data_IF_810518042506
#
_entry.id   IF_810518042506
#
_cell.length_a   1.000
_cell.length_b   1.000
_cell.length_c   1.000
_cell.angle_alpha   90.00
_cell.angle_beta   90.00
_cell.angle_gamma   90.00
#
_symmetry.space_group_name_H-M   'P 1'
#
loop_
_entity.id
_entity.type
_entity.pdbx_description
1 polymer ?
#
# COMPACT_ATOMS: atom_id res chain seq x y z
N UNK A 1 20.88 1.50 0.38
CA UNK A 1 19.93 0.34 0.69
C UNK A 1 18.64 1.05 1.10
N UNK A 2 17.70 0.88 0.21
CA UNK A 2 16.07 1.31 0.23
C UNK A 2 15.50 0.58 1.01
N UNK A 3 14.57 0.73 1.63
CA UNK A 3 13.95 -0.21 2.30
C UNK A 3 12.26 0.08 1.92
N UNK A 4 12.28 -0.31 0.71
CA UNK A 4 10.80 -0.52 0.33
C UNK A 4 9.63 -1.35 0.83
N UNK A 5 9.02 -0.80 1.30
CA UNK A 5 8.18 -1.66 2.38
C UNK A 5 7.25 -0.10 2.65
N UNK A 6 5.90 -0.12 3.13
CA UNK A 6 4.73 1.12 3.32
C UNK A 6 5.60 2.46 3.13
N UNK A 7 5.34 3.22 2.13
CA UNK A 7 6.15 4.51 1.38
C UNK A 7 5.84 5.23 3.01
N UNK A 8 6.81 5.69 3.31
CA UNK A 8 7.10 6.86 4.56
C UNK A 8 7.38 7.90 3.48
N UNK A 9 6.26 8.84 3.50
CA UNK A 9 6.68 10.29 3.42
C UNK A 9 7.81 10.84 3.68
N UNK A 10 8.69 10.91 2.25
CA UNK A 10 9.59 11.99 2.53
C UNK A 10 9.54 12.38 1.12
N UNK A 11 9.09 13.42 1.22
CA UNK A 11 9.26 14.93 0.30
C UNK A 11 10.56 15.43 0.32
N UNK A 12 11.42 15.37 -0.79
CA UNK A 12 12.55 16.44 -0.81
C UNK A 12 11.75 17.74 -1.79
N UNK A 13 12.10 19.07 -0.88
CA UNK A 13 11.56 20.19 -1.25
C UNK A 13 12.53 20.76 -2.47
N UNK A 14 12.28 21.30 -3.54
CA UNK A 14 13.24 22.48 -4.14
C UNK A 14 12.50 23.44 -4.58
N UNK A 15 12.57 24.61 -4.32
CA UNK A 15 12.11 25.35 -4.55
C UNK A 15 12.70 26.38 -5.81
N UNK A 16 11.51 27.01 -6.83
CA UNK A 16 12.38 27.56 -8.02
C UNK A 16 11.02 28.45 -8.86
N UNK A 17 10.80 29.69 -8.24
CA UNK A 17 10.21 30.63 -8.91
C UNK A 17 10.78 30.97 -10.53
N UNK A 18 9.98 31.04 -11.34
CA UNK A 18 9.57 31.91 -12.32
C UNK A 18 8.57 32.10 -13.43
N UNK A 19 7.98 33.38 -12.86
CA UNK A 19 6.95 34.10 -14.09
C UNK A 19 7.34 34.25 -15.45
N UNK A 20 6.38 33.69 -16.37
CA UNK A 20 5.90 34.44 -17.60
C UNK A 20 4.32 33.68 -17.97
N UNK A 21 4.04 34.80 -18.83
CA UNK A 21 2.67 34.83 -19.46
C UNK A 21 2.75 34.32 -20.21
N UNK A 22 0.96 34.34 -20.76
CA UNK A 22 0.36 34.15 -21.82
C UNK A 22 0.27 33.55 -23.18
N UNK A 23 -0.62 32.56 -23.29
CA UNK A 23 -1.34 32.52 -24.87
C UNK A 23 -2.78 31.71 -24.10
N UNK A 24 -3.79 32.18 -24.75
CA UNK A 24 -5.03 31.53 -24.86
C UNK A 24 -5.25 31.19 -25.80
N UNK A 25 -5.51 29.17 -25.76
CA UNK A 25 -6.13 28.55 -26.42
C UNK A 25 -7.21 28.17 -26.26
N UNK A 26 -8.27 28.35 -26.70
CA UNK A 26 -9.76 27.76 -26.35
C UNK A 26 -10.06 26.25 -26.53
N UNK A 27 -9.98 25.46 -25.73
CA UNK A 27 -10.13 24.09 -26.00
C UNK A 27 -11.99 24.28 -25.21
N UNK A 28 -12.73 23.76 -26.18
CA UNK A 28 -14.21 23.29 -25.42
C UNK A 28 -13.99 22.43 -24.45
N UNK A 29 -14.18 22.73 -23.12
CA UNK A 29 -14.52 21.89 -21.94
C UNK A 29 -15.28 20.72 -22.15
N UNK A 30 -14.76 19.37 -22.28
CA UNK A 30 -15.41 18.41 -21.52
C UNK A 30 -16.36 18.47 -20.48
N UNK A 31 -17.67 18.32 -20.47
CA UNK A 31 -18.59 18.48 -19.03
C UNK A 31 -17.57 17.32 -17.96
N UNK A 32 -17.57 17.89 -17.11
CA UNK A 32 -17.07 17.27 -15.78
C UNK A 32 -18.58 16.50 -15.18
N UNK A 33 -18.57 15.14 -15.32
CA UNK A 33 -19.58 14.66 -14.54
C UNK A 33 -18.88 14.81 -12.82
N UNK A 34 -20.38 15.36 -12.88
CA UNK A 34 -19.87 15.05 -11.01
C UNK A 34 -19.99 13.79 -10.34
N UNK A 35 -20.00 13.78 -8.61
CA UNK A 35 -19.42 12.96 -8.13
C UNK A 35 -21.28 11.81 -8.30
N UNK A 36 -21.15 10.65 -8.57
CA UNK A 36 -22.62 9.82 -8.53
C UNK A 36 -22.28 9.52 -6.89
N UNK A 37 -23.34 9.97 -6.15
CA UNK A 37 -23.76 8.91 -4.98
C UNK A 37 -24.66 8.45 -5.00
N UNK A 38 -24.64 6.96 -4.03
CA UNK A 38 -25.73 6.02 -3.36
C UNK A 38 -26.20 6.68 -2.40
N UNK A 39 -26.45 7.06 -1.76
CA UNK A 39 -27.09 7.46 -0.31
C UNK A 39 -28.62 7.38 -0.23
N UNK A 40 -28.60 6.98 1.05
CA UNK A 40 -30.33 7.10 1.65
C UNK A 40 -30.79 8.30 1.79
N UNK A 41 -31.82 9.29 1.57
CA UNK A 41 -33.15 10.19 1.76
C UNK A 41 -33.00 11.12 2.86
N UNK A 42 -31.54 10.75 3.18
CA UNK A 42 -31.10 12.23 4.40
C UNK A 42 -30.34 13.13 3.63
N UNK A 43 -29.83 14.07 4.33
CA UNK A 43 -29.10 15.38 3.82
C UNK A 43 -27.40 14.74 3.90
N UNK A 44 -26.93 14.92 2.65
CA UNK A 44 -25.33 14.44 2.61
C UNK A 44 -24.90 14.99 4.18
N UNK A 45 -23.52 14.23 4.26
CA UNK A 45 -22.79 14.67 5.59
C UNK A 45 -22.10 15.83 5.21
N UNK A 46 -21.67 16.35 6.18
CA UNK A 46 -21.12 17.62 6.13
C UNK A 46 -19.65 18.43 5.28
N UNK A 47 -18.97 16.80 5.89
CA UNK A 47 -17.64 16.55 5.10
C UNK A 47 -17.67 16.69 3.99
N UNK A 48 -18.31 15.97 2.83
CA UNK A 48 -18.43 15.46 1.45
C UNK A 48 -18.23 16.69 0.84
N UNK A 49 -18.80 17.93 0.69
CA UNK A 49 -18.19 18.91 -0.19
C UNK A 49 -16.79 19.10 0.08
N UNK A 50 -15.94 18.87 1.14
CA UNK A 50 -14.80 18.96 1.12
C UNK A 50 -13.62 17.66 0.54
N UNK A 51 -14.36 16.57 1.29
CA UNK A 51 -13.90 15.24 0.70
C UNK A 51 -13.92 15.21 -0.77
N UNK A 52 -14.96 15.84 -1.87
CA UNK A 52 -14.63 15.60 -3.16
C UNK A 52 -13.91 16.71 -3.34
N UNK A 53 -13.48 17.65 -2.91
CA UNK A 53 -12.96 19.15 -3.53
C UNK A 53 -11.67 18.26 -3.34
N UNK A 54 -11.38 18.03 -2.28
CA UNK A 54 -10.06 17.09 -2.16
C UNK A 54 -9.64 15.89 -3.05
N UNK A 55 -10.42 15.03 -3.29
CA UNK A 55 -10.37 13.80 -3.60
C UNK A 55 -10.06 14.43 -5.32
N UNK A 56 -11.20 15.41 -6.20
CA UNK A 56 -10.68 16.16 -7.31
C UNK A 56 -9.45 16.61 -7.27
N UNK A 57 -9.19 17.32 -6.66
CA UNK A 57 -7.45 17.82 -6.71
C UNK A 57 -6.23 17.08 -6.64
N UNK A 58 -6.48 16.14 -5.86
CA UNK A 58 -5.27 15.58 -5.50
C UNK A 58 -5.42 14.46 -7.09
N UNK A 59 -6.64 13.92 -7.36
CA UNK A 59 -6.63 13.37 -9.16
C UNK A 59 -5.91 14.16 -9.70
N UNK A 60 -6.57 15.14 -10.26
CA UNK A 60 -6.11 16.14 -11.43
C UNK A 60 -4.57 16.44 -11.31
N UNK A 61 -4.00 16.94 -10.21
CA UNK A 61 -2.99 17.15 -9.67
C UNK A 61 -1.94 16.15 -9.95
N UNK A 62 -2.63 14.76 -9.76
CA UNK A 62 -1.57 13.72 -10.30
C UNK A 62 -1.98 12.36 -10.98
N UNK A 63 -2.72 13.14 -12.07
CA UNK A 63 -3.27 11.98 -13.17
C UNK A 63 -4.05 10.74 -12.52
N UNK A 64 -4.49 10.79 -11.13
CA UNK A 64 -5.29 9.32 -11.03
C UNK A 64 -6.69 9.10 -11.76
N UNK A 65 -7.05 8.38 -12.86
CA UNK A 65 -7.88 7.96 -13.95
C UNK A 65 -9.07 8.05 -13.37
N UNK A 66 -9.12 7.49 -12.30
CA UNK A 66 -10.75 6.75 -11.59
C UNK A 66 -10.25 6.71 -9.89
N UNK A 67 -11.42 6.66 -9.03
CA UNK A 67 -11.36 6.46 -7.54
C UNK A 67 -12.78 5.76 -6.98
N UNK A 68 -12.68 4.68 -6.21
CA UNK A 68 -13.95 4.86 -5.09
C UNK A 68 -13.72 5.51 -3.91
N UNK A 69 -14.31 6.11 -3.21
CA UNK A 69 -14.12 6.85 -1.82
C UNK A 69 -15.01 6.57 -1.19
N UNK A 70 -14.94 5.59 -0.13
CA UNK A 70 -15.64 5.32 1.33
C UNK A 70 -15.22 6.03 2.67
N UNK A 71 -16.03 6.92 3.40
CA UNK A 71 -15.92 7.22 4.64
C UNK A 71 -17.14 6.94 5.09
N UNK A 72 -17.06 5.91 6.53
CA UNK A 72 -17.70 5.77 7.36
C UNK A 72 -17.68 6.26 8.52
N UNK A 73 -18.76 6.65 9.45
CA UNK A 73 -18.55 7.85 10.39
C UNK A 73 -19.95 7.28 11.33
N UNK A 74 -19.29 7.02 12.73
CA UNK A 74 -20.68 6.83 13.07
C UNK A 74 -21.24 8.08 14.09
N UNK A 75 -20.60 9.05 13.85
CA UNK A 75 -20.73 11.01 14.35
C UNK A 75 -21.45 11.74 13.57
N UNK A 76 -20.73 11.46 12.43
CA UNK A 76 -20.79 12.19 11.20
C UNK A 76 -21.69 11.46 9.57
N UNK A 77 -22.13 10.08 9.28
CA UNK A 77 -23.05 9.59 8.75
C UNK A 77 -21.92 8.85 7.69
N UNK A 78 -22.36 7.90 7.21
CA UNK A 78 -21.45 7.32 5.93
C UNK A 78 -21.20 8.07 4.50
N UNK A 79 -20.59 7.68 3.66
CA UNK A 79 -20.32 8.41 2.58
C UNK A 79 -19.80 7.41 1.57
N UNK A 80 -20.09 6.95 0.67
CA UNK A 80 -19.35 6.35 -1.31
C UNK A 80 -19.54 7.33 -2.02
N UNK A 81 -18.56 7.96 -2.76
CA UNK A 81 -18.01 8.81 -3.81
C UNK A 81 -17.64 7.92 -4.80
N UNK A 82 -17.55 8.35 -5.95
CA UNK A 82 -17.04 7.54 -6.99
C UNK A 82 -16.22 8.89 -7.94
N UNK A 83 -14.99 9.06 -8.33
CA UNK A 83 -14.36 9.67 -9.16
C UNK A 83 -14.28 9.34 -10.63
N UNK A 84 -13.73 9.74 -11.50
CA UNK A 84 -12.59 10.16 -12.77
C UNK A 84 -13.79 8.58 -13.81
N UNK A 85 -12.50 7.49 -14.29
CA UNK A 85 -13.37 6.94 -15.57
C UNK A 85 -12.71 5.60 -14.99
N UNK A 86 -13.06 4.47 -15.03
CA UNK A 86 -12.54 3.11 -15.10
C UNK A 86 -11.83 2.54 -16.16
N UNK A 87 -12.08 3.52 -17.60
CA UNK A 87 -11.17 3.15 -19.00
C UNK A 87 -10.73 4.48 -19.14
N UNK A 88 -9.72 4.80 -19.46
CA UNK A 88 -8.55 6.19 -19.87
C UNK A 88 -9.36 6.37 -21.44
N UNK A 89 -9.39 7.18 -21.65
CA UNK A 89 -10.04 7.63 -22.90
C UNK A 89 -11.53 7.32 -23.18
N UNK A 90 -12.13 6.75 -22.52
CA UNK A 90 -13.71 6.05 -22.62
C UNK A 90 -14.60 6.86 -21.11
N UNK A 91 -15.94 7.07 -21.77
CA UNK A 91 -16.99 7.50 -20.72
C UNK A 91 -17.54 6.12 -20.36
N UNK A 92 -16.98 5.86 -19.30
CA UNK A 92 -16.50 4.30 -18.57
C UNK A 92 -16.69 5.01 -17.17
N UNK A 93 -17.69 5.61 -16.62
CA UNK A 93 -17.61 6.31 -14.87
C UNK A 93 -17.20 5.21 -13.95
N UNK A 94 -16.59 5.39 -12.77
CA UNK A 94 -16.23 4.75 -11.76
C UNK A 94 -17.54 4.40 -11.07
N UNK A 95 -17.73 3.12 -10.73
CA UNK A 95 -18.95 2.63 -9.67
C UNK A 95 -18.57 2.34 -8.37
N UNK A 96 -20.05 2.40 -7.57
CA UNK A 96 -18.79 2.14 -5.52
C UNK A 96 -18.83 0.39 -5.94
N UNK A 97 -19.41 -0.47 -6.50
CA UNK A 97 -19.19 -1.79 -6.75
C UNK A 97 -18.18 -2.41 -7.46
N UNK A 98 -17.38 -1.54 -7.93
CA UNK A 98 -15.90 -2.12 -8.82
C UNK A 98 -15.39 -2.62 -7.91
N UNK A 99 -14.46 -3.78 -8.47
CA UNK A 99 -13.90 -4.75 -7.75
C UNK A 99 -12.09 -4.67 -7.97
N UNK A 100 -11.31 -4.29 -7.05
CA UNK A 100 -10.23 -3.67 -6.85
C UNK A 100 -9.17 -5.15 -6.42
N UNK A 101 -7.74 -5.38 -7.17
CA UNK A 101 -6.60 -5.77 -6.85
C UNK A 101 -6.76 -5.28 -5.65
N UNK A 102 -6.34 -5.69 -4.51
CA UNK A 102 -6.45 -5.25 -3.17
C UNK A 102 -4.93 -5.05 -2.60
N UNK A 103 -4.22 -5.62 -3.84
CA UNK A 103 -2.45 -5.79 -3.36
C UNK A 103 -2.35 -6.38 -1.64
N UNK A 104 -1.34 -5.63 -1.01
CA UNK A 104 -0.73 -5.60 -0.26
C UNK A 104 -1.84 -5.81 1.34
N UNK A 105 -2.96 -5.36 0.89
CA UNK A 105 -4.16 -5.68 2.32
C UNK A 105 -4.39 -6.86 2.18
N UNK A 106 -4.36 -7.93 1.46
CA UNK A 106 -4.35 -9.37 1.42
C UNK A 106 -3.44 -10.23 2.87
N UNK A 107 -2.81 -9.10 3.09
CA UNK A 107 -1.36 -9.54 4.21
C UNK A 107 -2.16 -9.51 5.62
N UNK A 108 -3.15 -8.37 5.84
CA UNK A 108 -3.90 -8.86 7.04
C UNK A 108 -4.69 -9.86 6.81
N UNK A 109 -5.30 -10.53 5.97
CA UNK A 109 -5.91 -11.62 6.00
C UNK A 109 -5.65 -13.08 6.29
N UNK A 110 -3.96 -13.23 5.59
CA UNK A 110 -2.96 -13.90 5.75
C UNK A 110 -2.91 -14.15 7.52
N UNK A 111 -1.94 -12.90 8.23
CA UNK A 111 -2.28 -12.77 8.99
C UNK A 111 -2.67 -13.14 10.17
N UNK A 112 -4.42 -12.90 10.01
CA UNK A 112 -5.49 -13.36 10.58
C UNK A 112 -5.37 -14.86 10.62
N UNK A 113 -5.00 -15.34 9.65
CA UNK A 113 -5.78 -16.93 9.47
C UNK A 113 -4.37 -17.74 10.29
N UNK A 114 -3.41 -17.07 10.42
CA UNK A 114 -1.96 -17.48 11.47
C UNK A 114 -2.74 -17.23 12.62
N UNK A 115 -2.90 -16.02 13.30
CA UNK A 115 -3.52 -15.34 14.27
C UNK A 115 -4.68 -16.90 15.62
N UNK A 116 -5.80 -17.18 14.21
CA UNK A 116 -6.53 -17.89 14.34
C UNK A 116 -6.04 -18.79 14.83
N UNK A 117 -4.87 -20.04 13.83
CA UNK A 117 -4.29 -20.82 14.43
C UNK A 117 -3.72 -20.96 15.53
N UNK A 118 -2.80 -19.79 15.74
CA UNK A 118 -2.47 -19.41 17.02
C UNK A 118 -3.72 -19.81 18.36
N UNK A 119 -4.91 -19.43 18.11
CA UNK A 119 -5.62 -19.18 19.04
C UNK A 119 -6.30 -20.84 19.52
N UNK A 120 -6.29 -21.38 17.87
CA UNK A 120 -6.36 -22.72 17.65
C UNK A 120 -5.38 -23.75 18.69
N UNK A 121 -4.46 -23.31 18.81
CA UNK A 121 -3.38 -23.96 19.79
C UNK A 121 -2.83 -24.68 18.75
N UNK A 122 -2.59 -24.45 17.39
CA UNK A 122 -1.95 -25.54 16.01
C UNK A 122 -0.72 -24.90 15.77
N UNK A 123 -0.42 -23.38 16.07
CA UNK A 123 0.92 -23.09 15.76
C UNK A 123 1.19 -21.78 16.95
N UNK A 124 2.93 -21.64 17.47
CA UNK A 124 2.62 -20.68 18.83
C UNK A 124 3.73 -19.21 17.71
N UNK A 125 3.62 -18.18 18.05
CA UNK A 125 4.18 -16.81 17.80
C UNK A 125 5.79 -16.93 17.54
N UNK A 126 6.06 -18.40 18.31
CA UNK A 126 7.42 -18.08 18.70
C UNK A 126 8.32 -19.12 18.25
N UNK A 127 6.86 -20.20 17.36
CA UNK A 127 7.63 -21.68 16.62
C UNK A 127 8.86 -20.96 15.53
N UNK A 128 9.91 -21.44 15.27
CA UNK A 128 10.38 -21.56 14.08
C UNK A 128 10.23 -21.95 12.79
N UNK A 129 10.18 -21.19 11.67
CA UNK A 129 9.61 -21.39 10.54
C UNK A 129 9.80 -22.76 9.77
N UNK A 130 11.41 -23.06 10.23
CA UNK A 130 11.43 -24.74 10.09
C UNK A 130 10.95 -25.23 10.30
N UNK A 131 10.27 -25.48 11.46
CA UNK A 131 9.45 -26.16 12.11
C UNK A 131 8.47 -26.95 10.71
N UNK A 132 7.77 -25.78 9.85
CA UNK A 132 6.95 -26.01 9.23
C UNK A 132 7.30 -26.48 7.66
N UNK A 133 8.29 -25.58 7.57
CA UNK A 133 8.59 -25.04 6.17
C UNK A 133 10.12 -25.35 6.00
N UNK A 134 10.83 -26.57 5.50
CA UNK A 134 12.40 -26.61 6.05
C UNK A 134 13.06 -26.06 4.51
N UNK A 135 14.30 -25.91 4.63
CA UNK A 135 15.30 -25.31 3.97
C UNK A 135 15.15 -23.79 3.71
N UNK A 136 14.40 -23.36 4.76
CA UNK A 136 14.46 -21.51 4.91
C UNK A 136 15.50 -21.31 5.72
N UNK A 137 16.17 -19.91 4.96
CA UNK A 137 17.43 -19.67 5.13
C UNK A 137 17.57 -18.91 6.93
N UNK A 138 17.75 -19.41 8.14
CA UNK A 138 17.84 -19.19 9.04
C UNK A 138 16.40 -19.44 9.90
N UNK A 139 16.03 -20.21 8.99
CA UNK A 139 14.17 -20.71 9.61
C UNK A 139 14.23 -21.67 11.22
N UNK A 140 16.07 -22.00 11.71
CA UNK A 140 15.54 -22.61 12.68
C UNK A 140 15.44 -21.08 13.99
N UNK A 141 15.54 -19.81 13.53
CA UNK A 141 16.18 -18.33 13.84
C UNK A 141 14.35 -17.80 14.09
N UNK A 142 14.23 -17.78 12.76
CA UNK A 142 13.05 -17.19 12.17
C UNK A 142 11.84 -17.50 12.65
N UNK A 143 11.02 -16.28 13.60
CA UNK A 143 9.81 -16.98 14.16
C UNK A 143 8.52 -16.75 13.42
N UNK A 144 7.52 -17.18 13.54
CA UNK A 144 6.40 -16.91 13.01
C UNK A 144 5.64 -15.40 12.82
N UNK A 145 5.56 -15.18 14.34
CA UNK A 145 5.53 -13.58 14.89
C UNK A 145 6.53 -12.46 13.60
N UNK A 146 7.73 -13.03 13.30
CA UNK A 146 8.77 -12.47 12.80
C UNK A 146 8.72 -12.31 11.18
N UNK A 147 7.99 -13.23 10.71
CA UNK A 147 7.49 -13.21 9.50
C UNK A 147 6.81 -12.22 9.51
N UNK A 148 5.52 -12.10 10.34
CA UNK A 148 4.30 -11.54 10.53
C UNK A 148 4.19 -10.02 10.30
N UNK A 149 5.64 -9.47 11.42
CA UNK A 149 6.22 -8.70 11.22
C UNK A 149 7.03 -7.39 11.06
N UNK A 150 7.69 -8.57 9.64
CA UNK A 150 8.52 -8.23 8.70
C UNK A 150 9.88 -7.92 9.11
N UNK A 151 9.86 -8.77 10.34
CA UNK A 151 11.37 -8.87 10.91
C UNK A 151 12.27 -10.07 10.35
N UNK A 152 12.22 -10.59 9.49
CA UNK A 152 12.79 -12.13 9.65
C UNK A 152 14.25 -11.83 8.75
N UNK A 153 14.68 -10.57 8.07
CA UNK A 153 15.16 -10.32 7.48
C UNK A 153 15.61 -11.40 6.24
N UNK A 154 14.75 -12.24 5.64
CA UNK A 154 14.39 -12.57 4.42
C UNK A 154 14.51 -11.48 3.39
N UNK A 155 15.39 -11.85 2.13
CA UNK A 155 15.36 -11.10 0.90
C UNK A 155 13.96 -11.46 0.45
N UNK A 156 12.99 -10.21 0.01
CA UNK A 156 11.78 -9.60 -0.77
C UNK A 156 12.23 -10.19 -2.39
N UNK A 157 11.52 -11.73 -2.76
CA UNK A 157 11.67 -11.70 -4.09
C UNK A 157 11.13 -10.77 -5.15
N UNK A 158 10.18 -10.03 -4.95
CA UNK A 158 9.38 -8.89 -5.33
C UNK A 158 10.52 -7.60 -5.88
N UNK A 159 11.77 -7.61 -5.35
CA UNK A 159 13.21 -6.58 -5.27
C UNK A 159 14.09 -7.62 -6.81
N UNK A 160 13.84 -8.95 -7.04
CA UNK A 160 14.41 -9.32 -7.62
C UNK A 160 14.60 -8.80 -8.99
N UNK A 161 15.64 -8.22 -9.33
CA UNK A 161 15.88 -7.65 -11.15
C UNK A 161 15.23 -8.75 -12.08
N UNK A 162 15.13 -10.01 -11.85
CA UNK A 162 15.26 -11.00 -13.05
C UNK A 162 13.38 -11.21 -12.57
N UNK A 163 13.31 -11.31 -11.56
CA UNK A 163 11.56 -11.07 -11.79
C UNK A 163 10.81 -10.01 -12.04
N UNK A 164 11.03 -9.24 -11.71
CA UNK A 164 10.41 -7.89 -12.24
C UNK A 164 10.71 -7.60 -14.05
N UNK A 165 12.06 -8.46 -14.54
CA UNK A 165 11.79 -8.61 -16.20
C UNK A 165 11.00 -9.58 -16.83
N UNK A 166 10.98 -10.74 -15.98
CA UNK A 166 9.89 -11.65 -16.04
C UNK A 166 8.98 -11.14 -16.28
N UNK A 167 8.16 -10.33 -15.35
CA UNK A 167 7.02 -9.33 -14.96
C UNK A 167 6.52 -8.57 -16.16
N UNK A 168 7.57 -7.91 -16.86
CA UNK A 168 7.77 -6.98 -17.90
C UNK A 168 7.67 -7.78 -19.17
N UNK A 169 8.12 -8.84 -19.68
CA UNK A 169 8.31 -9.39 -20.73
C UNK A 169 7.23 -11.06 -20.38
N UNK A 170 6.56 -11.23 -19.16
CA UNK A 170 5.15 -11.83 -19.54
C UNK A 170 4.47 -11.84 -18.33
N UNK A 171 3.82 -10.30 -18.55
CA UNK A 171 2.84 -10.29 -17.42
C UNK A 171 1.61 -11.63 -17.12
N UNK A 172 1.72 -12.43 -17.87
CA UNK A 172 0.56 -12.89 -17.79
C UNK A 172 0.90 -14.47 -16.74
N UNK A 173 2.37 -14.68 -16.91
CA UNK A 173 2.75 -15.74 -16.20
C UNK A 173 2.38 -16.34 -14.95
N UNK A 174 1.90 -17.62 -14.00
CA UNK A 174 1.46 -18.03 -13.43
C UNK A 174 2.70 -18.13 -12.69
N UNK A 175 2.84 -17.56 -11.41
CA UNK A 175 4.22 -18.14 -10.13
C UNK A 175 3.34 -18.95 -9.00
N UNK A 176 4.53 -20.08 -8.93
CA UNK A 176 4.01 -20.64 -7.90
C UNK A 176 4.84 -20.26 -6.40
N UNK A 177 4.56 -20.96 -5.47
CA UNK A 177 5.26 -20.33 -3.83
C UNK A 177 6.42 -20.91 -4.23
N UNK A 178 6.62 -21.98 -4.51
CA UNK A 178 7.91 -22.47 -4.04
C UNK A 178 9.05 -21.76 -5.33
N UNK A 179 8.39 -21.35 -6.82
CA UNK A 179 9.45 -20.29 -7.48
C UNK A 179 9.67 -19.09 -6.97
N UNK A 180 8.91 -18.46 -6.35
CA UNK A 180 8.93 -16.89 -5.49
C UNK A 180 9.87 -17.12 -4.09
N UNK A 181 9.73 -18.22 -3.72
CA UNK A 181 10.24 -18.49 -2.74
C UNK A 181 12.47 -18.85 -2.69
N UNK A 182 12.22 -19.75 -3.82
CA UNK A 182 13.63 -20.26 -4.98
C UNK A 182 14.18 -18.88 -5.25
N UNK A 183 13.13 -17.84 -5.49
CA UNK A 183 14.22 -16.37 -6.00
C UNK A 183 14.47 -16.12 -4.79
N UNK A 184 13.48 -15.69 -3.84
CA UNK A 184 13.96 -14.65 -2.24
C UNK A 184 14.96 -15.87 -1.52
N UNK A 185 15.35 -17.09 -1.97
CA UNK A 185 16.32 -17.88 -0.94
C UNK A 185 17.25 -17.85 -1.95
N UNK A 186 17.21 -17.58 -3.36
CA UNK A 186 18.72 -17.08 -3.76
C UNK A 186 19.68 -16.18 -3.26
N UNK A 187 18.81 -14.83 -3.05
CA UNK A 187 19.31 -13.84 -1.96
C UNK A 187 19.97 -13.94 -0.71
N UNK A 188 21.08 -13.56 -0.54
CA UNK A 188 21.26 -13.71 1.04
C UNK A 188 20.46 -12.67 1.95
N UNK A 189 20.48 -13.20 3.47
CA UNK A 189 20.08 -12.56 4.19
C UNK A 189 20.34 -11.05 4.43
N UNK A 190 19.20 -9.81 4.62
CA UNK A 190 19.72 -8.92 4.29
C UNK A 190 19.97 -8.88 6.13
N UNK A 191 19.47 -9.12 7.43
CA UNK A 191 20.42 -8.77 8.47
C UNK A 191 19.51 -9.91 9.45
N UNK A 192 19.96 -9.84 10.32
CA UNK A 192 19.50 -11.04 11.50
C UNK A 192 18.12 -10.88 11.85
N UNK A 193 17.56 -12.51 11.80
CA UNK A 193 16.14 -12.03 12.63
C UNK A 193 15.82 -11.06 13.67
N UNK A 194 14.79 -10.42 13.51
CA UNK A 194 14.73 -9.44 15.11
C UNK A 194 15.21 -8.27 14.85
N UNK A 195 16.19 -8.01 13.97
CA UNK A 195 17.11 -6.64 14.52
C UNK A 195 16.73 -5.62 13.83
N UNK A 196 16.00 -5.58 12.63
CA UNK A 196 14.71 -4.66 12.19
C UNK A 196 13.94 -4.51 11.79
N UNK A 197 13.21 -3.77 11.01
CA UNK A 197 11.79 -3.56 10.19
C UNK A 197 12.48 -3.62 8.94
N UNK A 198 11.94 -4.38 7.86
CA UNK A 198 12.06 -4.73 6.31
C UNK A 198 11.12 -5.63 5.57
N UNK A 199 10.60 -4.91 4.86
CA UNK A 199 9.63 -5.05 4.30
C UNK A 199 9.60 -6.16 3.39
N UNK A 200 8.72 -7.82 3.46
CA UNK A 200 9.35 -8.60 2.70
C UNK A 200 7.95 -9.44 2.55
N UNK A 201 7.55 -9.30 0.87
CA UNK A 201 6.97 -10.40 0.49
C UNK A 201 7.29 -12.23 0.22
N UNK A 202 7.90 -12.36 0.51
CA UNK A 202 8.55 -13.72 0.82
C UNK A 202 8.11 -13.95 2.36
N UNK A 203 8.07 -13.19 3.31
CA UNK A 203 7.35 -13.70 4.49
C UNK A 203 6.41 -14.47 4.77
N UNK A 204 5.28 -13.38 3.78
CA UNK A 204 3.96 -14.21 3.76
C UNK A 204 3.70 -14.95 2.87
N UNK A 205 4.47 -15.05 1.54
CA UNK A 205 4.55 -16.25 0.89
C UNK A 205 4.98 -17.56 1.93
N UNK A 206 5.81 -17.30 2.89
CA UNK A 206 6.23 -18.80 3.85
C UNK A 206 4.72 -19.15 4.70
N UNK A 207 4.49 -17.36 5.03
CA UNK A 207 2.68 -17.87 5.96
C UNK A 207 1.57 -18.60 5.21
N UNK A 208 1.71 -18.67 3.89
CA UNK A 208 0.44 -19.15 3.14
C UNK A 208 0.43 -20.36 3.07
N UNK A 209 2.19 -20.81 3.02
CA UNK A 209 2.28 -22.04 2.88
C UNK A 209 1.81 -23.10 4.29
N UNK A 210 2.35 -22.25 5.24
CA UNK A 210 1.81 -22.76 6.90
C UNK A 210 0.75 -22.72 6.70
N UNK A 211 -0.20 -22.17 6.64
CA UNK A 211 -1.57 -22.01 6.46
C UNK A 211 -2.11 -23.38 5.71
N UNK A 212 -2.01 -23.45 4.23
CA UNK A 212 -2.15 -24.86 3.59
C UNK A 212 -1.83 -26.52 4.23
N UNK A 213 -0.33 -26.25 5.20
CA UNK A 213 -0.10 -27.61 5.48
C UNK A 213 -1.02 -27.61 6.79
N UNK A 214 -1.06 -26.69 7.26
CA UNK A 214 -1.64 -26.54 8.81
C UNK A 214 -3.77 -26.71 9.17
N UNK A 215 -3.90 -26.67 7.52
CA UNK A 215 -5.03 -26.15 7.64
C UNK A 215 -5.88 -27.48 6.87
N UNK A 216 -4.84 -27.87 6.00
CA UNK A 216 -5.41 -29.01 5.00
C UNK A 216 -5.92 -28.67 3.61
N UNK A 217 -6.41 -27.44 3.38
CA UNK A 217 -6.98 -26.57 2.47
C UNK A 217 -5.95 -25.67 1.73
N UNK A 218 -6.53 -25.34 0.59
CA UNK A 218 -5.59 -24.20 0.02
C UNK A 218 -6.24 -22.58 0.62
N UNK A 219 -5.10 -21.64 0.76
CA UNK A 219 -5.40 -20.23 1.23
C UNK A 219 -6.49 -19.34 1.13
N UNK A 220 -6.74 -20.16 -0.14
CA UNK A 220 -8.38 -19.49 -0.83
C UNK A 220 -9.55 -20.27 -0.28
N UNK A 221 -9.44 -21.24 0.42
CA UNK A 221 -10.45 -21.98 0.99
C UNK A 221 -9.87 -21.70 2.46
N UNK A 222 -9.49 -21.53 2.95
CA UNK A 222 -9.18 -21.20 4.73
C UNK A 222 -9.31 -19.25 4.47
N UNK A 223 -9.35 -19.10 3.89
CA UNK A 223 -9.76 -17.15 3.85
C UNK A 223 -11.25 -17.27 3.84
N UNK A 224 -12.10 -18.01 2.63
CA UNK A 224 -13.37 -18.22 2.35
C UNK A 224 -13.75 -18.78 3.54
N UNK A 225 -13.71 -19.70 4.45
CA UNK A 225 -14.53 -20.07 5.43
C UNK A 225 -13.86 -19.26 6.74
N UNK A 226 -13.21 -19.05 6.69
CA UNK A 226 -12.71 -18.21 8.11
C UNK A 226 -13.13 -16.77 8.17
N UNK A 227 -13.27 -15.82 7.07
CA UNK A 227 -13.64 -14.70 7.27
C UNK A 227 -14.67 -14.43 5.73
N UNK A 228 -14.73 -14.83 4.91
CA UNK A 228 -15.28 -13.84 4.09
C UNK A 228 -16.87 -14.67 3.69
N UNK A 229 -17.37 -16.14 4.40
CA UNK A 229 -18.36 -16.12 4.32
C UNK A 229 -18.56 -15.93 5.67
N UNK A 230 -18.13 -15.58 6.79
CA UNK A 230 -18.84 -15.56 7.99
C UNK A 230 -19.02 -14.06 8.06
N UNK A 231 -18.30 -13.18 7.30
CA UNK A 231 -18.64 -11.80 7.55
C UNK A 231 -19.44 -11.06 6.13
N UNK A 232 -19.95 -11.88 5.44
CA UNK A 232 -20.59 -12.02 4.49
C UNK A 232 -20.00 -11.19 3.56
N UNK A 233 -18.67 -11.25 3.12
CA UNK A 233 -17.70 -10.78 2.01
C UNK A 233 -18.03 -11.55 0.90
N UNK A 234 -18.82 -10.88 0.25
CA UNK A 234 -19.29 -11.48 -1.16
C UNK A 234 -18.85 -11.00 -2.05
N UNK A 235 -18.48 -10.35 -2.04
CA UNK A 235 -17.30 -9.52 -3.61
C UNK A 235 -15.55 -9.38 -3.36
N UNK A 236 -15.31 -10.25 -2.42
CA UNK A 236 -14.19 -10.87 -1.89
C UNK A 236 -13.52 -11.95 -2.01
N UNK A 237 -12.73 -12.31 -2.79
CA UNK A 237 -11.94 -13.78 -2.86
C UNK A 237 -10.38 -13.56 -3.18
N UNK A 238 -9.46 -14.40 -2.90
CA UNK A 238 -8.65 -15.26 -3.28
C UNK A 238 -8.33 -15.83 -4.68
N UNK A 239 -8.19 -15.08 -5.46
CA UNK A 239 -8.29 -16.08 -6.74
C UNK A 239 -6.74 -16.91 -6.94
N UNK A 240 -7.41 -18.22 -7.46
CA UNK A 240 -6.67 -19.44 -7.99
C UNK A 240 -5.45 -18.67 -8.82
N UNK A 241 -4.29 -19.30 -9.07
CA UNK A 241 -3.38 -18.99 -9.57
C UNK A 241 -3.28 -18.79 -10.68
N UNK A 242 -3.90 -19.65 -11.53
CA UNK A 242 -4.13 -19.44 -13.11
C UNK A 242 -5.61 -18.95 -13.58
N UNK A 243 -5.91 -18.04 -12.32
CA UNK A 243 -7.22 -17.40 -12.65
C UNK A 243 -7.16 -15.75 -12.77
N UNK A 244 -6.40 -15.16 -13.89
CA UNK A 244 -5.78 -13.93 -13.61
C UNK A 244 -7.67 -12.80 -13.87
N UNK A 245 -8.38 -13.67 -14.12
CA UNK A 245 -9.98 -12.37 -14.03
C UNK A 245 -10.11 -11.67 -12.88
N UNK A 246 -10.70 -10.32 -12.98
CA UNK A 246 -11.12 -9.80 -12.23
C UNK A 246 -12.66 -9.51 -12.38
N UNK A 247 -13.68 -10.06 -11.20
CA UNK A 247 -15.22 -10.14 -11.24
C UNK A 247 -15.66 -8.59 -11.79
N UNK A 248 -17.17 -8.48 -12.70
CA UNK A 248 -17.65 -6.87 -13.17
C UNK A 248 -18.58 -7.14 -11.46
N UNK A 249 -18.78 -5.39 -11.67
CA UNK A 249 -17.58 -4.52 -12.80
C UNK A 249 -16.34 -4.40 -11.81
N UNK A 250 -15.39 -3.57 -12.62
CA UNK A 250 -14.28 -3.43 -12.48
C UNK A 250 -13.54 -2.47 -13.19
N UNK A 251 -12.75 -1.65 -12.76
CA UNK A 251 -12.23 -0.52 -13.53
C UNK A 251 -10.81 -1.45 -14.26
N UNK A 252 -10.42 -0.61 -15.75
CA UNK A 252 -9.29 -1.08 -16.00
C UNK A 252 -7.64 -0.60 -14.91
N UNK A 253 -6.81 -1.52 -14.86
CA UNK A 253 -5.71 -0.76 -13.69
C UNK A 253 -4.76 -0.39 -14.57
N UNK A 254 -3.65 0.60 -14.43
CA UNK A 254 -2.83 1.29 -14.99
C UNK A 254 -1.80 1.46 -13.70
N UNK A 255 -0.82 1.44 -14.86
CA UNK A 255 1.08 1.82 -14.00
C UNK A 255 1.82 2.93 -14.88
N UNK A 256 2.47 3.51 -14.29
CA UNK A 256 3.37 4.08 -15.13
C UNK A 256 4.63 3.80 -15.27
N UNK A 257 5.73 3.69 -16.18
CA UNK A 257 6.74 2.79 -16.29
C UNK A 257 6.58 1.48 -16.47
N UNK A 258 7.50 0.39 -16.21
CA UNK A 258 7.30 -0.74 -16.10
C UNK A 258 8.46 -1.20 -14.90
N UNK A 259 7.88 -2.38 -14.36
CA UNK A 259 8.49 -2.81 -12.82
C UNK A 259 10.18 -2.81 -12.68
N UNK A 260 10.74 -3.18 -14.06
CA UNK A 260 12.45 -2.84 -14.08
C UNK A 260 12.51 -1.63 -13.76
N UNK A 261 12.40 -0.44 -14.36
CA UNK A 261 11.97 0.79 -14.58
C UNK A 261 11.85 1.57 -13.54
N UNK A 262 10.51 0.84 -12.65
CA UNK A 262 10.39 1.77 -11.10
C UNK A 262 10.71 0.63 -9.77
N UNK A 263 11.45 -0.05 -10.00
CA UNK A 263 11.81 -1.66 -9.39
C UNK A 263 11.90 -0.18 -7.35
N UNK A 264 13.38 0.28 -7.76
CA UNK A 264 14.26 1.38 -7.00
C UNK A 264 13.00 2.35 -6.23
N UNK A 265 12.45 3.00 -6.56
CA UNK A 265 11.60 4.42 -5.93
C UNK A 265 10.14 4.11 -6.53
N UNK A 266 9.41 3.55 -7.56
CA UNK A 266 8.22 3.42 -8.39
C UNK A 266 7.98 4.50 -8.76
N UNK A 267 9.12 5.27 -8.89
CA UNK A 267 8.52 6.80 -9.72
C UNK A 267 9.48 6.70 -11.35
N UNK A 268 8.75 7.02 -11.62
CA UNK A 268 9.32 7.33 -13.20
C UNK A 268 10.51 8.23 -13.21
N UNK A 269 11.34 7.66 -14.29
CA UNK A 269 12.72 9.13 -14.48
C UNK A 269 12.08 10.34 -14.43
N UNK A 270 12.66 11.22 -13.57
CA UNK A 270 12.52 12.56 -12.98
C UNK A 270 12.09 13.28 -14.89
N UNK A 271 13.11 12.89 -15.87
CA UNK A 271 12.88 13.42 -17.15
C UNK A 271 11.18 13.24 -17.84
N UNK A 272 10.97 11.90 -17.27
CA UNK A 272 9.52 11.57 -18.07
C UNK A 272 8.03 11.94 -17.22
N UNK A 273 8.57 12.56 -16.01
CA UNK A 273 7.51 12.71 -14.75
C UNK A 273 6.57 14.03 -15.70
N UNK A 274 7.19 15.11 -15.75
CA UNK A 274 6.46 16.32 -16.34
C UNK A 274 5.32 16.17 -17.38
N UNK A 275 5.88 15.00 -18.60
CA UNK A 275 5.24 14.95 -19.29
C UNK A 275 3.56 13.63 -19.32
N UNK A 276 4.43 12.66 -18.16
CA UNK A 276 3.39 12.27 -17.27
C UNK A 276 2.18 13.37 -16.64
N UNK A 277 2.37 14.53 -15.54
CA UNK A 277 1.70 14.76 -15.30
C UNK A 277 1.34 15.88 -16.09
N UNK A 278 1.73 16.19 -17.58
CA UNK A 278 0.47 16.91 -18.41
C UNK A 278 -0.41 16.29 -19.32
N UNK A 279 0.07 14.74 -18.82
CA UNK A 279 -1.22 13.73 -19.67
C UNK A 279 -0.47 13.76 -21.03
N UNK A 280 0.75 13.51 -21.69
CA UNK A 280 1.37 13.16 -22.81
C UNK A 280 1.86 12.29 -22.77
N UNK A 281 2.95 11.46 -21.76
CA UNK A 281 2.66 10.30 -21.48
C UNK A 281 1.69 9.42 -20.64
N UNK A 282 1.28 8.43 -21.37
CA UNK A 282 -0.18 7.55 -20.78
C UNK A 282 0.64 6.41 -20.13
N UNK A 283 -0.12 6.22 -18.89
CA UNK A 283 0.05 4.69 -18.00
C UNK A 283 -0.48 3.96 -18.99
N UNK A 284 0.50 2.46 -18.95
CA UNK A 284 0.54 1.01 -19.21
C UNK A 284 -1.15 0.57 -18.89
N UNK A 285 -1.68 -0.16 -19.34
CA UNK A 285 -2.69 -0.84 -18.66
C UNK A 285 -2.08 -2.47 -18.44
N UNK A 286 -2.47 -2.27 -17.07
CA UNK A 286 -1.99 -3.98 -16.11
C UNK A 286 -3.40 -4.88 -15.91
N UNK A 287 -3.96 -4.59 -16.34
CA UNK A 287 -5.54 -5.11 -16.22
C UNK A 287 -5.43 -6.72 -16.04
N UNK A 288 -5.12 -7.00 -17.11
CA UNK A 288 -4.94 -8.50 -17.53
C UNK A 288 -3.51 -9.38 -17.41
N UNK A 289 -2.71 -8.56 -16.15
CA UNK A 289 -1.35 -9.14 -15.70
C UNK A 289 -2.20 -10.36 -14.32
N UNK A 290 -1.16 -11.10 -15.09
CA UNK A 290 -1.33 -12.36 -13.77
C UNK A 290 -1.01 -12.02 -12.38
N UNK A 291 -1.67 -12.20 -10.80
CA UNK A 291 -1.38 -11.47 -10.24
C UNK A 291 -1.27 -12.70 -8.92
N UNK A 292 -0.66 -14.02 -9.46
CA UNK A 292 -0.26 -15.37 -8.74
C UNK A 292 0.80 -15.09 -7.87
N UNK A 293 1.63 -14.51 -8.67
CA UNK A 293 2.86 -13.92 -7.38
C UNK A 293 3.05 -13.17 -6.57
N UNK A 294 1.69 -12.46 -6.18
CA UNK A 294 1.04 -11.67 -5.01
C UNK A 294 0.45 -12.57 -3.61
N UNK A 295 -0.20 -13.97 -4.54
CA UNK A 295 -1.10 -14.67 -3.64
C UNK A 295 -1.60 -14.17 -2.50
N UNK A 296 -0.67 -14.99 -1.35
CA UNK A 296 -1.13 -14.51 0.13
C UNK A 296 -0.33 -13.61 0.91
N UNK A 297 0.55 -12.78 -0.29
CA UNK A 297 0.57 -11.37 0.15
C UNK A 297 0.40 -10.09 -0.78
N UNK A 298 -0.80 -10.80 -1.84
CA UNK A 298 -1.46 -9.73 -2.35
C UNK A 298 -2.52 -9.59 -3.81
N UNK A 299 -2.75 -11.24 -3.51
CA UNK A 299 -3.58 -11.20 -4.66
C UNK A 299 -4.92 -11.31 -4.48
N UNK A 300 -5.45 -10.84 -3.14
CA UNK A 300 -6.68 -10.61 -3.40
C UNK A 300 -7.98 -9.98 -3.86
N UNK A 301 -8.71 -10.01 -4.32
CA UNK A 301 -9.72 -8.77 -5.14
C UNK A 301 -10.80 -8.53 -3.87
N UNK A 302 -11.04 -7.49 -3.84
CA UNK A 302 -12.38 -6.93 -3.26
C UNK A 302 -12.93 -5.66 -3.60
N UNK A 303 -14.06 -5.25 -2.88
CA UNK A 303 -14.40 -3.86 -3.54
C UNK A 303 -14.13 -3.01 -2.04
N UNK A 304 -14.69 -1.73 -1.71
CA UNK A 304 -14.67 -0.73 -1.00
C UNK A 304 -15.62 -1.31 -0.09
N UNK A 305 -17.28 -1.77 -0.15
CA UNK A 305 -17.72 -2.34 0.69
C UNK A 305 -17.35 -3.34 1.49
N UNK A 306 -16.85 -4.22 0.59
CA UNK A 306 -16.69 -5.25 1.31
C UNK A 306 -15.33 -5.28 2.63
N UNK A 307 -14.56 -4.37 1.82
CA UNK A 307 -13.33 -3.80 2.30
C UNK A 307 -13.58 -2.88 4.18
N UNK A 308 -14.50 -2.19 3.80
CA UNK A 308 -15.11 -1.68 4.81
C UNK A 308 -15.36 -2.67 5.92
N UNK A 309 -16.37 -3.64 5.94
CA UNK A 309 -16.98 -4.85 6.91
C UNK A 309 -15.68 -5.42 7.04
N UNK A 310 -14.33 -5.39 6.63
CA UNK A 310 -13.17 -6.25 6.85
C UNK A 310 -12.28 -5.61 7.96
N UNK A 311 -12.12 -4.41 7.74
CA UNK A 311 -11.37 -3.54 8.52
C UNK A 311 -12.25 -3.29 9.83
N UNK A 312 -13.40 -2.85 10.19
CA UNK A 312 -13.66 -2.91 11.01
C UNK A 312 -14.10 -4.14 12.15
N UNK A 313 -13.97 -5.42 11.58
CA UNK A 313 -13.88 -6.54 11.93
C UNK A 313 -12.19 -6.91 12.83
N UNK A 314 -11.18 -6.81 11.49
CA UNK A 314 -10.05 -6.54 12.14
C UNK A 314 -9.55 -5.71 13.38
N UNK A 315 -10.03 -4.68 13.22
CA UNK A 315 -9.53 -3.50 14.27
C UNK A 315 -10.37 -3.77 15.61
N UNK A 316 -11.54 -3.59 15.45
CA UNK A 316 -12.57 -4.06 16.60
C UNK A 316 -12.76 -4.96 17.07
N UNK A 317 -12.30 -6.30 16.27
CA UNK A 317 -12.62 -7.39 16.82
C UNK A 317 -13.83 -8.27 16.17
N UNK A 318 -13.58 -9.71 16.52
CA UNK A 318 -14.91 -10.23 15.51
C UNK A 318 -14.20 -11.48 14.54
N UNK A 319 -12.95 -11.36 14.40
CA UNK A 319 -11.94 -12.11 13.77
C UNK A 319 -10.89 -13.26 14.92
N UNK A 320 -11.20 -12.39 15.41
CA UNK A 320 -10.09 -12.91 17.07
C UNK A 320 -10.97 -12.79 17.97
N UNK A 321 -10.52 -13.76 19.17
CA UNK A 321 -10.40 -13.96 20.83
C UNK A 321 -9.99 -12.90 21.19
N UNK A 322 -10.55 -11.66 22.52
CA UNK A 322 -10.25 -11.19 23.04
C UNK A 322 -8.64 -11.05 23.39
N UNK A 323 -8.00 -12.06 23.96
CA UNK A 323 -6.67 -12.74 24.20
C UNK A 323 -5.63 -12.24 23.04
N UNK A 324 -6.10 -13.23 22.02
CA UNK A 324 -5.45 -12.86 20.74
C UNK A 324 -5.30 -11.73 19.89
N UNK A 325 -6.85 -10.98 19.62
CA UNK A 325 -7.00 -9.53 19.48
C UNK A 325 -6.03 -8.38 20.23
N UNK A 326 -5.67 -8.39 21.39
CA UNK A 326 -4.97 -7.92 22.06
C UNK A 326 -3.27 -7.80 21.78
N UNK A 327 -3.02 -9.09 21.64
CA UNK A 327 -1.76 -9.78 21.11
C UNK A 327 -1.25 -8.79 20.05
N UNK A 328 -2.24 -9.45 19.14
CA UNK A 328 -2.49 -8.27 17.47
C UNK A 328 -2.10 -6.40 17.87
N UNK A 329 -3.20 -5.98 18.46
CA UNK A 329 -2.65 -4.74 18.71
C UNK A 329 -1.75 -3.88 19.60
N UNK A 330 -1.31 -5.01 20.71
CA UNK A 330 0.10 -4.44 21.14
C UNK A 330 1.85 -5.04 20.77
N UNK A 331 1.24 -5.51 19.19
CA UNK A 331 2.25 -5.90 18.48
C UNK A 331 3.00 -4.54 17.82
N UNK A 332 2.28 -3.51 17.46
CA UNK A 332 2.89 -2.37 17.25
C UNK A 332 4.35 -2.17 16.99
N UNK A 333 5.00 -1.86 16.26
CA UNK A 333 6.31 -0.81 16.26
C UNK A 333 6.97 -0.44 15.46
N UNK A 334 7.64 0.39 16.01
CA UNK A 334 8.11 1.55 14.60
C UNK A 334 8.62 0.64 13.30
N UNK A 335 8.09 1.55 11.92
CA UNK A 335 9.28 1.03 11.08
C UNK A 335 10.31 1.56 10.75
N UNK A 336 10.47 2.93 11.53
CA UNK A 336 11.66 3.77 11.55
C UNK A 336 11.98 4.37 12.53
N UNK A 337 12.88 3.86 13.34
CA UNK A 337 13.29 4.35 15.11
C UNK A 337 13.47 5.60 14.81
N UNK A 338 14.42 5.57 13.93
CA UNK A 338 14.79 7.13 14.10
C UNK A 338 13.87 8.54 13.64
N UNK A 339 12.53 7.57 13.05
CA UNK A 339 11.93 9.05 12.77
C UNK A 339 10.48 8.85 13.67
N UNK A 340 10.28 9.78 14.59
CA UNK A 340 9.04 9.80 15.22
C UNK A 340 7.86 9.32 14.28
N UNK A 341 7.64 10.38 13.93
CA UNK A 341 6.44 10.18 12.66
C UNK A 341 6.22 9.09 11.60
N UNK A 342 7.07 7.82 11.76
CA UNK A 342 6.82 6.63 10.92
C UNK A 342 5.77 6.11 11.31
N UNK A 343 5.39 5.43 10.13
CA UNK A 343 4.28 4.48 10.56
C UNK A 343 5.04 3.06 11.48
N UNK A 344 3.78 2.74 12.12
CA UNK A 344 4.15 1.34 13.08
C UNK A 344 3.45 -0.11 11.75
N UNK A 345 4.05 -0.87 12.63
CA UNK A 345 3.72 -2.42 11.59
C UNK A 345 3.73 -3.50 12.88
N UNK A 346 2.69 -4.63 12.82
CA UNK A 346 2.73 -5.21 13.83
C UNK A 346 2.55 -6.95 13.67
N UNK A 347 1.58 -7.05 13.74
CA UNK A 347 1.50 -8.75 13.34
C UNK A 347 1.10 -8.69 11.98
N UNK A 348 0.89 -8.36 10.83
CA UNK A 348 0.48 -8.21 9.63
C UNK A 348 -0.60 -7.09 9.73
N UNK A 349 -0.25 -6.54 10.18
CA UNK A 349 -1.10 -5.11 10.46
C UNK A 349 -0.89 -3.50 10.22
N UNK A 350 -0.81 -2.56 9.81
CA UNK A 350 0.00 -1.12 10.05
C UNK A 350 -0.98 -0.09 10.87
N UNK A 351 -0.20 1.03 11.19
CA UNK A 351 -0.87 1.64 11.84
C UNK A 351 -0.49 3.44 11.15
N UNK A 352 -1.09 3.83 10.49
CA UNK A 352 -1.08 5.63 9.93
C UNK A 352 -1.07 6.33 10.60
N UNK A 353 -0.62 7.21 11.31
CA UNK A 353 -1.50 8.14 12.88
C UNK A 353 -2.35 7.17 13.12
N UNK A 354 -3.81 7.43 13.43
CA UNK A 354 -4.79 6.99 14.41
C UNK A 354 -5.24 5.51 13.36
N UNK A 355 -5.39 5.56 12.09
CA UNK A 355 -5.48 4.73 11.05
C UNK A 355 -5.31 3.55 11.11
N UNK A 356 -5.61 2.35 11.40
CA UNK A 356 -5.35 1.15 11.87
C UNK A 356 -5.26 -0.04 10.56
N UNK A 357 -4.97 -0.73 9.56
CA UNK A 357 -5.44 -1.35 8.40
C UNK A 357 -4.28 -2.08 7.61
N UNK A 358 -4.19 -1.22 6.45
CA UNK A 358 -3.30 -1.32 5.44
C UNK A 358 -3.42 -1.09 4.15
N UNK A 359 -2.40 -0.24 3.26
CA UNK A 359 -2.54 -0.07 1.79
C UNK A 359 -2.14 -1.21 1.06
N UNK A 360 -2.58 -1.37 -0.34
CA UNK A 360 -2.14 -2.10 -0.82
C UNK A 360 -2.07 -1.70 -2.45
N UNK A 361 -0.55 -2.26 -2.90
CA UNK A 361 -0.27 -1.65 -4.38
C UNK A 361 0.10 -3.33 -4.68
N UNK A 362 -0.25 -3.44 -6.48
CA UNK A 362 0.18 -4.26 -7.17
C UNK A 362 0.11 -3.66 -8.98
N UNK A 363 0.44 -3.97 -9.72
CA UNK A 363 0.03 -3.60 -11.04
C UNK A 363 -0.93 -3.46 -11.17
N UNK A 364 -1.56 -2.15 -12.05
CA UNK A 364 -2.62 -1.60 -12.56
C UNK A 364 -3.73 -1.11 -11.10
N UNK A 365 -3.17 -1.37 -9.78
CA UNK A 365 -4.41 -1.03 -8.29
C UNK A 365 -3.68 -0.26 -7.36
N UNK A 366 -4.55 0.54 -6.48
CA UNK A 366 -4.02 0.66 -5.04
C UNK A 366 -4.85 0.76 -4.19
N UNK A 367 -5.18 0.34 -3.11
CA UNK A 367 -5.69 0.24 -2.40
C UNK A 367 -5.48 0.31 -0.56
N UNK A 368 -6.18 1.43 -0.27
CA UNK A 368 -6.12 1.48 1.23
C UNK A 368 -7.43 1.20 1.62
N UNK A 369 -7.48 0.90 3.17
CA UNK A 369 -8.28 1.00 4.09
C UNK A 369 -7.57 1.06 5.42
N UNK A 370 -8.55 1.61 6.52
CA UNK A 370 -7.87 2.17 7.66
C UNK A 370 -9.17 2.68 8.74
N UNK A 371 -9.08 1.67 9.47
CA UNK A 371 -10.08 2.22 10.69
C UNK A 371 -9.34 2.67 12.37
N UNK A 372 -10.11 3.98 12.51
CA UNK A 372 -9.71 4.47 13.90
C UNK A 372 -10.78 4.13 15.08
N UNK A 373 -10.29 3.36 16.06
CA UNK A 373 -10.93 2.64 16.88
C UNK A 373 -11.08 4.09 17.95
N UNK A 374 -10.69 4.83 18.34
CA UNK A 374 -11.10 5.60 19.11
C UNK A 374 -12.12 6.85 18.52
N UNK A 375 -12.44 6.84 17.27
CA UNK A 375 -13.27 7.73 16.84
C UNK A 375 -14.61 7.06 16.02
N UNK A 376 -14.60 5.62 15.63
CA UNK A 376 -15.03 4.77 15.07
C UNK A 376 -15.11 5.01 13.52
N UNK A 377 -13.88 5.90 13.06
CA UNK A 377 -14.02 6.42 11.44
C UNK A 377 -13.08 5.50 10.73
N UNK A 378 -14.16 5.14 9.80
CA UNK A 378 -13.10 4.49 8.76
C UNK A 378 -13.12 5.20 7.24
N UNK A 379 -11.53 4.90 6.91
CA UNK A 379 -11.55 5.02 5.56
C UNK A 379 -11.17 4.11 4.42
N UNK A 380 -12.05 3.79 3.17
CA UNK A 380 -11.32 2.67 2.33
C UNK A 380 -11.56 3.29 0.90
N UNK A 381 -10.46 3.42 -0.06
CA UNK A 381 -9.79 4.42 -1.02
C UNK A 381 -9.82 2.96 -1.89
N UNK A 382 -10.02 2.71 -3.46
CA UNK A 382 -9.58 2.45 -4.76
C UNK A 382 -9.05 2.98 -5.22
N UNK A 383 -8.78 2.87 -6.62
CA UNK A 383 -8.05 3.61 -7.57
C UNK A 383 -7.61 2.60 -8.68
N UNK A 384 -7.67 2.66 -9.64
CA UNK A 384 -7.49 2.34 -10.65
C UNK A 384 -5.67 2.78 -11.62
N UNK A 385 -5.14 3.47 -10.28
CA UNK A 385 -3.72 3.68 -10.77
C UNK A 385 -2.66 3.06 -9.53
N UNK A 386 -1.60 2.31 -10.10
CA UNK A 386 -0.99 1.81 -8.62
C UNK A 386 0.15 2.61 -8.08
N UNK A 387 0.77 3.43 -8.73
CA UNK A 387 1.56 5.01 -8.33
C UNK A 387 1.28 6.56 -9.61
N UNK A 388 1.51 7.29 -8.81
CA UNK A 388 1.26 8.38 -9.57
C UNK A 388 2.61 8.55 -10.23
N UNK A 389 3.04 9.53 -10.95
CA UNK A 389 4.52 9.51 -11.76
C UNK A 389 5.33 10.16 -11.05
N UNK A 390 5.24 10.77 -9.93
CA UNK A 390 6.77 10.83 -8.53
C UNK A 390 6.96 9.34 -7.65
N UNK A 391 5.38 8.60 -7.86
CA UNK A 391 6.54 6.92 -7.09
C UNK A 391 5.13 6.76 -5.53
N UNK A 392 4.75 8.28 -5.36
CA UNK A 392 3.51 7.73 -4.51
C UNK A 392 2.41 7.09 -4.90
N UNK A 393 2.29 5.98 -4.00
CA UNK A 393 0.66 5.01 -4.11
C UNK A 393 -0.50 6.44 -4.09
N UNK A 394 -0.98 6.17 -5.38
CA UNK A 394 -1.87 6.77 -6.02
C UNK A 394 -3.49 7.08 -4.35
N UNK A 395 -3.92 5.86 -3.93
CA UNK A 395 -4.23 5.72 -2.90
C UNK A 395 -4.42 6.74 -1.60
N UNK A 396 -2.69 6.28 -1.33
CA UNK A 396 -2.35 7.09 -0.06
C UNK A 396 -2.44 8.69 -0.57
N UNK A 397 -2.09 9.18 -1.52
CA UNK A 397 -1.65 10.32 -2.23
C UNK A 397 -3.50 10.75 -1.85
N UNK A 398 -4.51 10.16 -2.34
CA UNK A 398 -5.57 10.80 -1.74
C UNK A 398 -6.17 10.83 -0.64
N UNK A 399 -5.26 9.80 0.41
CA UNK A 399 -5.47 9.49 1.66
C UNK A 399 -4.71 10.75 2.71
N UNK A 400 -3.84 11.76 2.14
CA UNK A 400 -3.13 12.47 2.87
C UNK A 400 -4.07 13.66 2.22
N UNK A 401 -4.44 13.72 1.12
CA UNK A 401 -5.36 14.70 0.97
C UNK A 401 -6.29 15.02 1.88
N UNK A 402 -6.87 13.68 2.49
CA UNK A 402 -7.99 13.66 3.32
C UNK A 402 -8.19 14.02 4.46
N UNK A 403 -6.41 13.41 4.75
CA UNK A 403 -6.59 13.46 6.81
C UNK A 403 -6.68 14.68 7.11
N UNK A 404 -5.95 16.13 6.59
CA UNK A 404 -6.48 17.51 7.57
C UNK A 404 -7.80 17.48 7.33
N UNK A 405 -8.79 16.84 6.95
CA UNK A 405 -10.52 17.23 7.18
C UNK A 405 -10.83 16.49 8.42
N UNK A 406 -10.70 15.23 8.64
CA UNK A 406 -10.55 14.34 9.79
C UNK A 406 -9.89 14.58 10.76
N UNK A 407 -8.56 15.38 10.98
CA UNK A 407 -7.51 15.15 11.46
C UNK A 407 -7.00 16.44 11.76
N UNK A 408 -7.37 17.19 11.90
CA UNK A 408 -6.89 18.70 11.48
C UNK A 408 -5.58 19.13 12.67
N UNK A 409 -5.22 18.45 13.12
CA UNK A 409 -4.30 18.93 13.99
C UNK A 409 -3.33 17.54 14.51
N UNK A 410 -3.36 16.76 13.18
CA UNK A 410 -2.50 15.53 12.77
C UNK A 410 -1.05 16.40 12.20
N UNK A 411 0.02 16.08 12.28
CA UNK A 411 1.15 16.16 12.29
C UNK A 411 1.13 15.29 10.60
N UNK A 412 0.94 15.40 9.60
CA UNK A 412 0.92 14.96 8.36
C UNK A 412 2.46 14.75 8.12
N UNK A 413 2.87 13.14 8.33
CA UNK A 413 4.21 12.81 7.97
C UNK A 413 4.42 13.08 6.27
N UNK A 414 5.48 14.29 6.39
CA UNK A 414 6.25 14.43 5.11
C UNK A 414 5.31 15.51 4.67
N UNK A 415 4.37 16.05 5.41
CA UNK A 415 3.99 17.48 4.80
C UNK A 415 5.27 18.54 5.01
N UNK A 416 5.33 19.66 4.53
CA UNK A 416 6.47 20.68 5.13
C UNK A 416 5.77 21.55 5.98
N UNK A 417 6.74 22.26 6.71
CA UNK A 417 6.10 22.93 8.11
C UNK A 417 5.88 24.01 7.45
N UNK A 418 5.21 24.39 7.03
CA UNK A 418 4.71 25.61 6.29
C UNK A 418 3.79 26.01 7.42
N UNK A 419 4.80 27.55 8.42
CA UNK A 419 3.88 28.27 8.84
C UNK A 419 3.80 27.73 10.62
N UNK A 420 4.98 27.52 11.20
CA UNK A 420 5.22 28.34 13.02
C UNK A 420 5.59 29.47 12.51
N UNK A 421 4.66 30.57 13.48
CA UNK A 421 5.18 32.12 14.01
C UNK A 421 6.55 32.25 13.82
N UNK A 422 7.59 32.56 13.12
CA UNK A 422 9.09 33.24 13.86
C UNK A 422 9.06 34.31 15.00
N UNK A 423 9.79 33.28 16.19
CA UNK A 423 10.05 34.27 16.78
C UNK A 423 11.50 34.68 16.66
N UNK A 424 11.70 35.54 16.56
CA UNK A 424 13.23 36.50 16.42
C UNK A 424 14.03 35.89 17.32
N UNK A 425 15.51 35.73 17.03
CA UNK A 425 16.78 36.16 17.45
C UNK A 425 17.73 34.87 17.92
N UNK A 426 18.75 34.52 16.89
CA UNK A 426 19.99 34.36 17.43
C UNK A 426 21.20 34.26 16.52
N UNK A 427 21.89 34.44 16.46
CA UNK A 427 23.31 35.41 15.98
C UNK A 427 23.63 33.93 15.32
N UNK A 428 24.54 34.11 14.11
CA UNK A 428 25.23 32.90 13.21
C UNK A 428 26.26 33.29 13.75
N UNK A 429 26.99 31.81 13.96
CA UNK A 429 28.41 31.31 14.07
C UNK A 429 29.19 31.27 13.04
N UNK A 430 29.99 31.79 12.02
CA UNK A 430 31.02 31.13 11.12
C UNK A 430 31.88 30.09 11.29
N UNK A 431 31.64 28.98 10.67
CA UNK A 431 33.38 28.57 10.97
C UNK A 431 33.64 28.10 9.59
N UNK A 432 35.12 28.69 9.14
CA UNK A 432 35.83 28.16 8.04
C UNK A 432 36.30 26.97 8.59
N UNK A 433 35.67 25.91 7.13
CA UNK A 433 37.08 25.06 7.00
C UNK A 433 37.85 25.45 5.64
N UNK A 434 39.10 24.84 5.83
CA UNK A 434 40.36 24.99 5.09
C UNK A 434 40.28 23.78 4.24
N UNK A 435 40.37 24.03 2.80
CA UNK A 435 40.80 22.66 2.40
C UNK A 435 41.98 22.23 2.39
N UNK A 436 42.42 20.34 2.30
CA UNK A 436 43.60 19.67 2.81
C UNK A 436 44.86 20.14 1.35
N UNK A 437 45.91 20.58 0.72
CA UNK A 437 47.03 20.39 -0.03
C UNK A 437 47.27 18.94 -0.78
N UNK A 438 47.14 19.13 -1.93
CA UNK A 438 47.85 17.88 -2.67
C UNK A 438 49.31 17.46 -2.76
N UNK A 439 49.96 16.48 -2.16
CA UNK A 439 50.96 16.21 -2.57
C UNK A 439 52.02 15.89 -3.77
N UNK A 440 52.89 16.93 -3.80
CA UNK A 440 54.19 16.61 -4.73
C UNK A 440 54.79 15.84 -4.66
N UNK A 441 54.70 14.76 -5.72
CA UNK A 441 55.98 13.80 -5.91
C UNK A 441 57.17 14.24 -6.85
N UNK A 442 58.28 14.13 -6.31
CA UNK A 442 59.88 14.73 -6.72
C UNK A 442 60.52 13.19 -6.46
N UNK A 443 60.72 13.04 -7.96
CA UNK A 443 62.07 11.67 -8.31
C UNK A 443 63.22 12.56 -8.49
N UNK A 444 64.03 11.35 -7.63
CA UNK A 444 65.42 11.24 -7.47
C UNK A 444 65.40 9.68 -7.70
N UNK A 445 66.61 9.71 -8.60
CA UNK A 445 68.26 8.58 -8.89
C UNK A 445 67.30 7.43 -9.23
#
# INVERSE_FOLDING_TARGET
MLTAGLVVLAACGSSGDSSNSSAAVSSTAAGSSGPTTSGSTGSQPSYVPAVSAAVQTVMKDNVIPGSVVLIASPDQGDWTGTFGTGTLGEQDPMVVGDHFRIGSNTKTMTSTVILQLVQEGKLALDDPIGKYIPNVPNGDKITIAQLSEMRSGLYSYSFDPGFNQTLDDNPQKVWTPEELLAIGFSHPVNFAPGEKYEYSNTNIILLGLVIEKLTGKTASQAFQDRFFTPLGLHNTLLPLPDDASIPDPHPQGYSFGSNTSTIETYALPVTDQPAALAGTLLPNNETDANPSWGWTAGGAISTVDDLNTYVDALVDGGLLDAATQKIRMDSFQSTDPGNPGAAQYGLGIAKIGPLIGHDGQIPGYMTFMGHDPDSGLTIVIGTNLATVPTGEGSALTILKGLLPIFYPNMAIPGGDPAAAPTSAGGTAATSDVSAPATPTTTSTG
#
